data_IF_010871404164
#
_entry.id   IF_010871404164
#
_cell.length_a   1.000
_cell.length_b   1.000
_cell.length_c   1.000
_cell.angle_alpha   90.00
_cell.angle_beta   90.00
_cell.angle_gamma   90.00
#
_symmetry.space_group_name_H-M   'P 1'
#
loop_
_entity.id
_entity.type
_entity.pdbx_description
1 polymer ?
#
# COMPACT_ATOMS: atom_id res chain seq x y z
N UNK A 1 -3.74 -11.87 16.03
CA UNK A 1 -3.61 -10.30 15.86
C UNK A 1 -4.68 -9.81 16.48
N UNK A 2 -4.64 -9.46 17.95
CA UNK A 2 -5.86 -8.79 18.83
C UNK A 2 -6.44 -7.96 18.17
N UNK A 3 -7.77 -7.98 18.16
CA UNK A 3 -9.17 -7.30 17.56
C UNK A 3 -9.10 -5.79 19.05
N UNK A 4 -8.18 -4.72 18.85
CA UNK A 4 -8.33 -4.11 19.52
C UNK A 4 -9.61 -3.21 19.28
N UNK A 5 -10.17 -3.24 20.24
CA UNK A 5 -11.73 -2.20 20.08
C UNK A 5 -11.77 -1.12 19.77
N UNK A 6 -11.88 -0.86 18.56
CA UNK A 6 -11.97 1.09 18.50
C UNK A 6 -13.36 1.48 19.27
N UNK A 7 -13.13 1.87 20.34
CA UNK A 7 -14.05 2.52 20.93
C UNK A 7 -15.15 3.32 19.92
N UNK A 8 -15.95 2.77 20.10
CA UNK A 8 -17.53 3.45 19.69
C UNK A 8 -17.77 4.72 20.47
N UNK A 9 -16.55 5.72 20.17
CA UNK A 9 -17.09 6.73 20.66
C UNK A 9 -18.85 7.33 19.84
N UNK A 10 -19.56 7.80 20.89
CA UNK A 10 -20.70 8.10 20.73
C UNK A 10 -20.46 9.39 19.08
N UNK A 11 -20.92 8.84 18.37
CA UNK A 11 -20.54 9.86 16.22
C UNK A 11 -21.66 10.82 16.47
N UNK A 12 -22.01 12.11 15.94
CA UNK A 12 -23.07 12.87 15.93
C UNK A 12 -23.39 12.18 14.71
N UNK A 13 -24.62 12.89 14.20
CA UNK A 13 -25.78 11.72 12.66
C UNK A 13 -24.91 12.55 11.84
N UNK A 14 -24.07 13.51 11.81
CA UNK A 14 -23.54 14.60 10.97
C UNK A 14 -22.00 13.77 10.13
N UNK A 15 -21.27 13.44 11.08
CA UNK A 15 -20.60 12.51 10.81
C UNK A 15 -20.89 11.05 10.66
N UNK A 16 -22.07 10.36 11.27
CA UNK A 16 -22.49 9.56 10.34
C UNK A 16 -22.75 9.36 9.28
N UNK A 17 -23.39 10.42 8.24
CA UNK A 17 -23.54 10.88 7.28
C UNK A 17 -22.75 10.94 6.09
N UNK A 18 -21.82 11.57 6.91
CA UNK A 18 -20.14 12.09 6.17
C UNK A 18 -19.62 10.83 5.60
N UNK A 19 -19.27 10.10 6.77
CA UNK A 19 -18.46 8.50 6.69
C UNK A 19 -19.63 7.64 5.96
N UNK A 20 -20.54 7.53 5.88
CA UNK A 20 -21.49 7.23 4.82
C UNK A 20 -21.00 7.30 3.46
N UNK A 21 -21.08 8.87 3.09
CA UNK A 21 -20.64 9.43 1.98
C UNK A 21 -19.30 9.20 1.63
N UNK A 22 -18.13 9.03 2.45
CA UNK A 22 -17.02 8.73 1.89
C UNK A 22 -16.83 6.96 1.85
N UNK A 23 -17.65 6.24 2.11
CA UNK A 23 -17.64 5.00 1.85
C UNK A 23 -18.17 4.45 0.54
N UNK A 24 -18.87 5.30 0.07
CA UNK A 24 -19.62 4.30 -1.22
C UNK A 24 -18.77 4.85 -2.19
N UNK A 25 -17.15 5.15 -2.48
CA UNK A 25 -16.50 5.30 -3.16
C UNK A 25 -14.99 4.36 -2.84
N UNK A 26 -15.23 4.38 -1.59
CA UNK A 26 -14.02 3.24 -0.90
C UNK A 26 -13.84 2.08 -1.46
N UNK A 27 -13.46 2.08 -2.76
CA UNK A 27 -12.91 0.54 -3.68
C UNK A 27 -11.48 1.12 -3.82
N UNK A 28 -10.60 -0.28 -3.09
CA UNK A 28 -8.92 -0.29 -3.38
C UNK A 28 -8.66 -1.70 -4.33
N UNK A 29 -8.14 -1.26 -4.63
CA UNK A 29 -7.49 -2.47 -5.78
C UNK A 29 -6.92 -3.54 -4.78
N UNK A 30 -7.24 -5.03 -5.20
CA UNK A 30 -7.30 -6.49 -4.54
C UNK A 30 -5.63 -6.48 -4.74
N UNK A 31 -4.53 -5.75 -5.26
CA UNK A 31 -3.15 -5.75 -5.22
C UNK A 31 -2.65 -5.24 -4.18
N UNK A 32 -3.36 -3.99 -3.84
CA UNK A 32 -2.77 -3.33 -3.13
C UNK A 32 -3.59 -3.80 -1.30
N UNK A 33 -4.34 -3.99 -1.56
CA UNK A 33 -4.96 -4.60 -0.23
C UNK A 33 -4.54 -5.81 0.67
N UNK A 34 -3.49 -6.95 -0.70
CA UNK A 34 -2.93 -7.75 -0.45
C UNK A 34 -1.91 -7.40 0.77
N UNK A 35 -0.79 -6.31 -0.12
CA UNK A 35 -0.26 -5.48 0.17
C UNK A 35 0.14 -4.67 1.69
N UNK A 36 -1.46 -4.32 1.75
CA UNK A 36 -1.67 -4.16 3.19
C UNK A 36 -1.61 -5.14 4.13
N UNK A 37 -1.93 -6.17 3.87
CA UNK A 37 -1.72 -7.43 4.83
C UNK A 37 -0.88 -7.95 5.10
N UNK A 38 0.19 -7.80 4.04
CA UNK A 38 1.57 -7.42 4.45
C UNK A 38 2.52 -6.82 5.53
N UNK A 39 1.57 -5.64 5.34
CA UNK A 39 2.13 -3.94 6.00
C UNK A 39 3.51 -3.43 5.69
N UNK A 40 3.66 -4.05 4.02
CA UNK A 40 4.89 -3.37 3.23
C UNK A 40 4.13 -3.12 2.10
N UNK A 41 4.40 -1.70 1.72
CA UNK A 41 3.96 -1.53 -0.26
C UNK A 41 5.45 -1.33 -0.91
N UNK A 42 4.75 -1.81 -2.13
CA UNK A 42 5.67 -1.35 -2.77
C UNK A 42 5.10 0.11 -3.52
N UNK A 43 6.35 1.18 -3.99
CA UNK A 43 6.40 2.17 -4.17
C UNK A 43 7.81 2.84 -4.99
N UNK A 44 7.20 4.03 -5.63
CA UNK A 44 8.49 4.48 -7.12
C UNK A 44 9.18 5.51 -6.28
N UNK A 45 10.66 5.31 -5.88
CA UNK A 45 10.92 7.02 -5.38
C UNK A 45 11.50 8.27 -6.96
N UNK A 46 10.41 9.00 -6.69
CA UNK A 46 10.74 9.89 -8.08
C UNK A 46 11.58 10.85 -7.34
N UNK A 47 12.08 11.26 -6.34
CA UNK A 47 12.92 12.35 -6.10
C UNK A 47 14.46 11.81 -6.43
N UNK A 48 15.58 12.71 -6.30
CA UNK A 48 16.81 12.39 -6.66
C UNK A 48 17.64 12.51 -5.53
N UNK A 49 17.71 11.57 -4.72
CA UNK A 49 18.55 11.25 -2.96
C UNK A 49 19.59 11.92 -3.19
N UNK A 50 20.86 11.88 -3.98
CA UNK A 50 22.25 12.24 -4.40
C UNK A 50 22.18 13.62 -4.20
N UNK A 51 21.11 14.51 -4.68
CA UNK A 51 21.06 15.99 -5.47
C UNK A 51 20.12 16.76 -3.84
N UNK A 52 19.20 16.19 -3.74
CA UNK A 52 17.75 17.20 -2.95
C UNK A 52 18.15 16.30 -1.38
N UNK A 53 18.99 14.53 -0.88
CA UNK A 53 18.82 14.36 0.41
C UNK A 53 17.52 13.89 0.88
N UNK A 54 16.54 13.78 -0.13
CA UNK A 54 15.47 13.36 0.72
C UNK A 54 14.85 11.91 -0.74
N UNK A 55 14.54 11.42 -0.18
CA UNK A 55 13.57 9.90 -0.66
C UNK A 55 11.99 9.88 -0.92
N UNK A 56 11.68 10.85 -1.52
CA UNK A 56 10.22 11.16 -1.70
C UNK A 56 9.55 10.19 -2.76
N UNK A 57 8.40 10.07 -3.03
CA UNK A 57 7.85 8.95 -3.74
C UNK A 57 6.44 9.16 -3.69
N UNK A 58 5.89 7.97 -4.73
CA UNK A 58 4.59 7.49 -4.96
C UNK A 58 4.30 5.84 -4.52
N UNK A 59 2.92 5.47 -4.44
CA UNK A 59 2.64 3.99 -4.48
C UNK A 59 2.59 3.59 -5.60
N UNK A 60 2.92 2.61 -5.85
CA UNK A 60 2.50 1.62 -7.11
C UNK A 60 1.08 1.28 -6.76
N UNK A 61 0.40 1.80 -7.82
CA UNK A 61 -0.64 1.27 -8.24
C UNK A 61 -1.85 0.82 -9.83
N UNK A 62 -2.64 -0.38 -9.87
CA UNK A 62 -2.86 -0.34 -11.01
C UNK A 62 -1.73 -1.36 -11.71
N UNK A 63 -2.06 -1.23 -13.01
CA UNK A 63 -1.29 -1.64 -14.13
C UNK A 63 0.28 -1.45 -13.57
N UNK A 64 0.82 -0.02 -13.28
CA UNK A 64 2.52 0.17 -12.98
C UNK A 64 2.58 -1.21 -11.50
N UNK A 65 1.57 -1.39 -10.71
CA UNK A 65 2.32 -2.46 -9.62
C UNK A 65 2.01 -3.74 -10.16
N UNK A 66 0.82 -4.20 -11.08
CA UNK A 66 1.77 -5.62 -12.06
C UNK A 66 2.86 -6.04 -12.52
N UNK A 67 3.19 -4.73 -13.35
CA UNK A 67 4.38 -4.53 -14.28
C UNK A 67 5.26 -4.90 -13.53
N UNK A 68 5.56 -4.67 -12.15
CA UNK A 68 6.86 -4.40 -11.36
C UNK A 68 6.56 -5.74 -10.45
N UNK A 69 5.61 -6.11 -10.08
CA UNK A 69 5.73 -7.72 -9.65
C UNK A 69 5.56 -8.65 -10.19
N UNK A 70 5.48 -8.88 -11.92
CA UNK A 70 6.02 -10.11 -12.47
C UNK A 70 6.98 -9.75 -12.80
N UNK A 71 8.34 -8.75 -12.78
CA UNK A 71 9.30 -8.51 -13.34
C UNK A 71 10.13 -8.71 -11.77
N UNK A 72 10.34 -8.35 -10.33
CA UNK A 72 10.22 -9.00 -9.58
C UNK A 72 10.49 -10.41 -9.06
N UNK A 73 8.90 -10.98 -9.30
CA UNK A 73 8.98 -12.36 -9.82
C UNK A 73 9.72 -13.22 -10.23
N UNK A 74 9.95 -12.71 -11.75
CA UNK A 74 11.02 -13.49 -12.30
C UNK A 74 12.24 -13.27 -12.63
N UNK A 75 12.26 -12.00 -11.76
CA UNK A 75 14.41 -12.12 -10.85
C UNK A 75 14.62 -13.22 -9.71
N UNK A 76 13.67 -13.30 -9.24
CA UNK A 76 13.44 -14.06 -7.89
C UNK A 76 13.68 -15.38 -8.82
N UNK A 77 12.89 -15.83 -9.04
CA UNK A 77 12.63 -17.42 -10.02
C UNK A 77 14.46 -17.32 -11.01
N UNK A 78 15.09 -16.89 -11.24
CA UNK A 78 16.19 -16.71 -12.22
C UNK A 78 17.79 -16.43 -11.48
N UNK A 79 17.64 -16.28 -10.32
CA UNK A 79 18.56 -15.53 -9.49
C UNK A 79 18.44 -15.52 -7.73
N UNK A 80 17.61 -16.29 -7.38
CA UNK A 80 16.88 -16.04 -6.15
C UNK A 80 17.52 -17.29 -5.11
N UNK A 81 18.95 -17.90 -4.99
CA UNK A 81 19.47 -18.04 -3.72
C UNK A 81 20.86 -17.43 -3.36
N UNK A 82 20.98 -16.41 -2.76
CA UNK A 82 21.52 -15.87 -2.33
C UNK A 82 20.87 -14.26 -1.82
N UNK A 83 20.82 -14.02 -1.19
CA UNK A 83 20.26 -13.03 -0.16
C UNK A 83 19.75 -13.31 1.16
N UNK A 84 20.24 -14.59 2.27
CA UNK A 84 19.69 -14.60 3.47
C UNK A 84 21.11 -15.06 4.07
N UNK A 85 22.17 -13.83 4.78
CA UNK A 85 23.19 -14.12 5.42
C UNK A 85 23.06 -12.96 6.07
#
# INVERSE_FOLDING_TARGET
>A
REKVPREESKKSNHVLRKLEKRQQGRTLDPHIEEQFGGGRLLACISSRPGQCGRADGYILEGKELEFYTKKIQRKKGKGGAGAAA
#
